data_IF_585137326763
#
_entry.id   IF_585137326763
#
_cell.length_a   1.000
_cell.length_b   1.000
_cell.length_c   1.000
_cell.angle_alpha   90.00
_cell.angle_beta   90.00
_cell.angle_gamma   90.00
#
_symmetry.space_group_name_H-M   'P 1'
#
loop_
_entity.id
_entity.type
_entity.pdbx_description
1 polymer ?
#
# COMPACT_ATOMS: atom_id res chain seq x y z
N UNK A 1 3.35 17.10 2.58
CA UNK A 1 3.26 16.28 1.46
C UNK A 1 2.93 15.07 2.13
N UNK A 2 2.72 13.72 1.96
CA UNK A 2 2.98 12.53 2.65
C UNK A 2 4.36 11.59 1.74
N UNK A 3 4.71 11.23 2.63
CA UNK A 3 6.21 10.21 2.65
C UNK A 3 6.28 9.69 1.37
N UNK A 4 5.34 8.65 1.64
CA UNK A 4 4.94 7.66 -0.02
C UNK A 4 4.85 8.55 -1.10
N UNK A 5 3.64 9.34 -1.08
CA UNK A 5 3.45 10.32 -2.29
C UNK A 5 4.76 10.75 -3.12
N UNK A 6 5.97 11.14 -1.81
CA UNK A 6 6.77 12.37 -2.09
C UNK A 6 8.23 10.98 -2.43
N UNK A 7 7.78 9.57 -2.29
CA UNK A 7 8.80 8.66 -2.61
C UNK A 7 8.87 8.74 -4.40
N UNK A 8 10.19 7.71 -4.55
CA UNK A 8 10.50 7.84 -6.05
C UNK A 8 9.28 7.33 -6.26
N UNK A 9 8.63 5.78 -5.84
CA UNK A 9 7.87 5.02 -6.46
C UNK A 9 6.21 5.49 -6.81
N UNK A 10 5.84 6.31 -5.71
CA UNK A 10 4.97 7.23 -5.42
C UNK A 10 4.61 8.33 -6.80
N UNK A 11 5.86 8.93 -7.30
CA UNK A 11 5.91 10.11 -8.44
C UNK A 11 5.66 9.09 -9.83
N UNK A 12 6.08 7.97 -9.63
CA UNK A 12 6.46 7.40 -10.60
C UNK A 12 4.78 6.14 -11.30
N UNK A 13 4.31 5.74 -9.81
CA UNK A 13 3.11 5.55 -10.15
C UNK A 13 2.33 6.98 -10.53
N UNK A 14 2.19 7.90 -10.01
CA UNK A 14 1.38 8.81 -10.11
C UNK A 14 1.58 9.49 -12.15
N UNK A 15 2.71 9.45 -12.08
CA UNK A 15 3.51 9.83 -13.90
C UNK A 15 2.32 9.03 -14.64
N UNK A 16 2.13 7.43 -14.16
CA UNK A 16 1.90 6.39 -14.78
C UNK A 16 0.18 6.66 -15.19
N UNK A 17 -0.34 7.42 -14.18
CA UNK A 17 -2.03 7.40 -13.71
C UNK A 17 -2.41 6.60 -12.71
N UNK A 18 -1.41 6.36 -12.00
CA UNK A 18 -2.22 5.47 -10.92
C UNK A 18 -2.19 5.98 -9.74
N UNK A 19 -2.43 7.60 -9.84
CA UNK A 19 -2.80 8.52 -8.43
C UNK A 19 -3.59 8.21 -7.53
N UNK A 20 -4.53 7.65 -8.50
CA UNK A 20 -5.72 6.70 -6.86
C UNK A 20 -4.98 5.66 -6.22
N UNK A 21 -4.36 5.00 -5.97
CA UNK A 21 -3.30 3.49 -5.87
C UNK A 21 -2.44 4.50 -4.78
N UNK A 22 -1.44 5.25 -5.22
CA UNK A 22 -0.99 6.18 -4.35
C UNK A 22 -1.95 6.84 -3.28
N UNK A 23 -3.12 7.18 -3.84
CA UNK A 23 -4.01 8.01 -2.43
C UNK A 23 -4.51 6.83 -1.83
N UNK A 24 -4.61 5.34 -1.95
CA UNK A 24 -5.01 4.76 -1.26
C UNK A 24 -4.16 4.38 -0.25
N UNK A 25 -2.37 3.98 -0.92
CA UNK A 25 -1.34 3.61 -0.09
C UNK A 25 -1.07 4.98 0.96
N UNK A 26 -1.75 6.29 1.08
CA UNK A 26 -1.63 7.01 2.38
C UNK A 26 -2.91 7.03 3.31
N UNK A 27 -3.78 6.09 3.21
CA UNK A 27 -4.56 5.81 4.25
C UNK A 27 -4.24 4.72 5.21
N UNK A 28 -4.20 5.51 6.48
CA UNK A 28 -4.14 5.42 7.98
C UNK A 28 -5.55 4.98 8.27
N UNK A 29 -5.39 3.38 8.98
CA UNK A 29 -5.74 3.29 9.43
C UNK A 29 -7.47 2.33 8.59
N UNK A 30 -7.57 2.37 7.91
CA UNK A 30 -8.57 1.92 6.87
C UNK A 30 -8.94 0.37 6.66
N UNK A 31 -7.77 -0.12 7.09
CA UNK A 31 -8.26 -1.94 7.64
C UNK A 31 -7.35 -2.58 8.60
N UNK A 32 -7.85 -3.64 9.58
CA UNK A 32 -8.00 -3.69 10.68
C UNK A 32 -7.21 -5.47 10.48
N UNK A 33 -6.97 -5.85 9.34
CA UNK A 33 -6.59 -6.75 9.45
C UNK A 33 -5.02 -7.03 8.72
N UNK A 34 -4.90 -7.81 9.90
CA UNK A 34 -2.49 -8.35 9.56
C UNK A 34 -3.03 -9.65 9.19
N UNK A 35 -2.50 -9.13 7.88
CA UNK A 35 -1.99 -10.48 6.92
C UNK A 35 -0.36 -11.77 8.08
N UNK A 36 -0.85 -12.92 7.90
CA UNK A 36 0.38 -13.30 8.39
C UNK A 36 0.82 -14.70 7.58
N UNK A 37 1.90 -14.73 7.68
CA UNK A 37 2.40 -15.88 5.97
C UNK A 37 2.15 -17.41 7.36
N UNK A 38 1.27 -18.36 6.76
CA UNK A 38 1.07 -19.59 7.07
C UNK A 38 2.00 -20.65 6.79
N UNK A 39 2.06 -21.58 7.44
CA UNK A 39 3.12 -22.79 6.97
C UNK A 39 2.71 -23.23 5.77
N UNK A 40 1.94 -22.90 4.86
CA UNK A 40 1.88 -23.12 3.12
C UNK A 40 2.51 -22.22 2.38
N UNK A 41 3.24 -20.83 3.07
CA UNK A 41 3.71 -19.99 2.34
C UNK A 41 2.54 -18.78 1.82
N UNK A 42 1.24 -19.11 2.29
CA UNK A 42 0.32 -18.05 1.89
C UNK A 42 0.04 -17.16 3.03
N UNK A 43 -0.42 -15.77 2.50
CA UNK A 43 -0.83 -14.64 3.38
C UNK A 43 -2.49 -15.00 3.94
N UNK A 44 -2.69 -15.47 5.40
CA UNK A 44 -4.19 -15.51 5.91
C UNK A 44 -4.16 -14.30 6.65
N UNK A 45 -5.07 -13.86 7.31
CA UNK A 45 -5.67 -13.08 8.75
C UNK A 45 -4.74 -13.62 9.87
N UNK A 46 -4.54 -13.07 11.03
CA UNK A 46 -3.95 -13.76 11.56
C UNK A 46 -4.67 -14.23 12.40
#
# INVERSE_FOLDING_TARGET
MHAIAASASGRELAAMGFSGDVAIAVEEGACTVVPVLDADGAFAPA
#
